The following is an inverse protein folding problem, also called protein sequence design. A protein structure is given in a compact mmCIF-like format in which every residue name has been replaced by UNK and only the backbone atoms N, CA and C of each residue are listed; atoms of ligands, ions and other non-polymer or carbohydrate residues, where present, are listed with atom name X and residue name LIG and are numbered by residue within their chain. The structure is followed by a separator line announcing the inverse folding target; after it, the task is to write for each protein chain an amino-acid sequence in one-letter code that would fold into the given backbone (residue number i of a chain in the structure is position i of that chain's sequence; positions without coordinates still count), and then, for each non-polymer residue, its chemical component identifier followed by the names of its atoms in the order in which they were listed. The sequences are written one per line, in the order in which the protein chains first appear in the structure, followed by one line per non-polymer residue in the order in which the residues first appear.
data_IF_399159445172
#
_entry.id   IF_399159445172
#
_cell.length_a   1.000
_cell.length_b   1.000
_cell.length_c   1.000
_cell.angle_alpha   90.00
_cell.angle_beta   90.00
_cell.angle_gamma   90.00
#
_symmetry.space_group_name_H-M   'P 1'
#
loop_
_entity.id
_entity.type
_entity.pdbx_description
1 polymer ?
#
# COMPACT_ATOMS: atom_id res chain seq x y z
N UNK A 1 -6.78 -22.86 3.84
CA UNK A 1 -6.99 -24.06 4.41
C UNK A 1 -9.00 -24.21 4.23
N UNK A 2 -8.99 -23.25 4.20
CA UNK A 2 -10.98 -22.74 4.21
C UNK A 2 -11.37 -22.97 3.09
N UNK A 3 -10.56 -22.43 1.81
CA UNK A 3 -11.38 -22.54 0.12
C UNK A 3 -11.27 -23.40 -0.58
N UNK A 4 -10.05 -24.19 0.13
CA UNK A 4 -9.80 -25.44 -0.68
C UNK A 4 -9.84 -27.21 0.73
N UNK A 5 -10.75 -26.72 1.40
CA UNK A 5 -10.36 -27.94 2.03
C UNK A 5 -10.23 -29.24 1.91
N UNK A 6 -10.76 -30.03 1.00
CA UNK A 6 -10.24 -31.42 0.25
C UNK A 6 -8.90 -31.20 -0.47
N UNK A 7 -8.38 -30.50 -1.07
CA UNK A 7 -7.23 -30.28 -1.71
C UNK A 7 -6.17 -30.22 -0.51
N UNK A 8 -6.08 -29.71 0.48
CA UNK A 8 -5.17 -29.74 1.84
C UNK A 8 -5.28 -31.28 2.65
N UNK A 9 -6.35 -31.30 2.50
CA UNK A 9 -6.81 -33.00 3.56
C UNK A 9 -6.21 -34.01 2.61
N UNK A 10 -6.25 -34.48 1.42
CA UNK A 10 -5.68 -35.21 0.53
C UNK A 10 -4.29 -35.48 0.15
N UNK A 11 -3.75 -33.81 -0.64
CA UNK A 11 -2.43 -33.63 -0.44
C UNK A 11 -1.99 -32.04 -0.45
N UNK A 12 -1.55 -31.06 0.04
CA UNK A 12 -1.39 -29.96 0.26
C UNK A 12 -0.17 -30.11 -0.83
N UNK A 13 0.53 -30.67 -1.29
CA UNK A 13 1.53 -30.07 -1.94
C UNK A 13 0.29 -29.86 -3.85
N UNK A 14 -0.18 -30.28 -3.76
CA UNK A 14 -1.51 -29.96 -4.77
C UNK A 14 -1.48 -28.45 -4.74
N UNK A 15 -1.32 -27.60 -3.91
CA UNK A 15 -1.52 -26.10 -3.57
C UNK A 15 0.05 -25.81 -4.02
N UNK A 16 0.15 -24.81 -5.28
CA UNK A 16 1.68 -24.18 -5.41
C UNK A 16 1.55 -22.72 -4.66
N UNK A 17 2.24 -22.97 -3.74
CA UNK A 17 2.36 -21.18 -3.58
C UNK A 17 4.03 -20.57 -4.13
N UNK A 18 3.91 -19.30 -5.10
CA UNK A 18 4.88 -19.10 -5.22
C UNK A 18 5.23 -17.94 -4.28
N UNK A 19 6.47 -17.70 -3.79
CA UNK A 19 7.35 -16.76 -3.00
C UNK A 19 8.28 -16.58 -3.63
N UNK A 20 8.46 -14.83 -4.34
CA UNK A 20 9.85 -14.22 -5.01
C UNK A 20 10.58 -14.68 -3.72
N UNK A 21 11.72 -14.34 -4.29
CA UNK A 21 13.07 -13.74 -3.88
C UNK A 21 12.77 -12.33 -3.47
N UNK A 22 13.33 -12.08 -1.91
CA UNK A 22 12.89 -10.82 -1.25
C UNK A 22 13.42 -9.63 -2.16
N UNK A 23 14.35 -10.11 -3.37
CA UNK A 23 14.88 -8.74 -4.24
C UNK A 23 13.99 -8.89 -5.17
N UNK A 24 12.72 -9.24 -5.46
CA UNK A 24 12.10 -9.72 -6.78
C UNK A 24 10.71 -9.51 -6.40
N UNK A 25 10.23 -9.15 -4.86
CA UNK A 25 9.11 -9.30 -4.21
C UNK A 25 8.70 -7.89 -4.75
N UNK A 26 7.55 -7.78 -5.54
CA UNK A 26 6.57 -7.36 -6.22
C UNK A 26 5.56 -6.44 -5.27
N UNK A 27 5.08 -7.42 -4.40
CA UNK A 27 4.18 -7.67 -3.78
C UNK A 27 3.80 -6.33 -3.06
N UNK A 28 5.14 -5.72 -2.21
CA UNK A 28 4.95 -4.28 -1.47
C UNK A 28 5.93 -3.29 -2.45
N UNK A 29 5.68 -1.80 -2.64
CA UNK A 29 6.33 -1.17 -2.86
C UNK A 29 8.53 -1.59 -2.50
N UNK A 30 9.08 -1.21 -3.53
CA UNK A 30 10.35 -1.80 -3.40
C UNK A 30 11.47 -0.84 -3.72
N UNK A 31 12.29 -0.20 -3.32
CA UNK A 31 13.81 0.22 -4.38
C UNK A 31 14.14 -0.88 -5.08
N UNK A 32 14.65 -1.85 -4.32
CA UNK A 32 15.26 -3.24 -4.83
C UNK A 32 14.52 -3.86 -6.21
N UNK A 33 13.42 -3.57 -6.38
CA UNK A 33 12.92 -3.56 -7.53
C UNK A 33 12.97 -2.80 -8.48
N UNK A 34 12.29 -1.50 -7.95
CA UNK A 34 12.58 -0.04 -8.23
C UNK A 34 13.32 0.84 -8.47
N UNK A 35 14.56 1.31 -8.45
CA UNK A 35 15.56 1.84 -7.90
C UNK A 35 15.20 3.29 -8.09
N UNK A 36 14.48 3.77 -9.20
CA UNK A 36 14.34 5.13 -9.32
C UNK A 36 13.15 5.51 -8.02
N UNK A 37 12.11 4.77 -7.45
CA UNK A 37 11.24 4.79 -6.35
C UNK A 37 12.06 5.42 -5.34
N UNK A 38 13.17 5.40 -4.83
CA UNK A 38 13.76 5.88 -3.99
C UNK A 38 14.30 7.70 -3.64
N UNK A 39 14.99 7.56 -5.29
CA UNK A 39 15.29 9.05 -5.64
C UNK A 39 13.85 9.62 -5.43
N UNK A 40 12.21 9.32 -6.00
CA UNK A 40 11.12 10.03 -6.16
C UNK A 40 10.67 10.48 -4.46
N UNK A 41 10.88 9.24 -3.49
CA UNK A 41 10.44 9.70 -2.03
C UNK A 41 11.62 10.66 -1.47
N UNK A 42 12.67 10.59 -1.79
CA UNK A 42 13.53 11.51 -1.38
C UNK A 42 13.54 12.82 -1.88
N UNK A 43 13.17 12.82 -3.00
CA UNK A 43 12.40 14.15 -3.71
C UNK A 43 11.32 14.94 -3.24
N UNK A 44 10.04 13.63 -2.67
CA UNK A 44 9.32 13.90 -1.92
C UNK A 44 9.33 14.81 -0.80
N UNK A 45 10.15 13.99 0.36
CA UNK A 45 10.75 14.65 1.80
C UNK A 45 11.61 15.68 1.78
N UNK A 46 12.09 16.33 0.50
CA UNK A 46 12.24 17.55 0.09
C UNK A 46 10.98 18.67 0.01
N UNK A 47 9.97 18.50 -0.62
CA UNK A 47 9.19 19.55 -0.79
C UNK A 47 8.02 19.85 0.67
N UNK A 48 7.77 21.22 0.51
CA UNK A 48 6.88 21.61 1.03
C UNK A 48 5.73 21.19 2.19
N UNK A 49 5.18 20.65 1.08
CA UNK A 49 4.03 19.45 1.51
C UNK A 49 4.86 18.69 3.13
N UNK A 50 6.07 17.81 2.44
CA UNK A 50 6.17 16.70 3.47
C UNK A 50 6.63 17.34 4.76
N UNK A 51 8.05 18.62 4.32
CA UNK A 51 8.14 19.47 5.39
C UNK A 51 7.02 20.31 6.52
N UNK A 52 5.93 20.64 5.93
CA UNK A 52 4.75 20.95 6.56
C UNK A 52 4.48 19.94 7.49
N UNK A 53 4.10 18.81 7.28
CA UNK A 53 3.38 17.93 7.59
C UNK A 53 3.97 17.62 8.88
N UNK A 54 5.32 17.14 9.07
CA UNK A 54 6.37 17.24 9.52
C UNK A 54 6.16 18.41 10.92
N UNK A 55 6.03 19.82 10.54
CA UNK A 55 5.90 20.89 11.51
C UNK A 55 4.49 20.54 12.37
N UNK A 56 3.47 20.81 11.43
CA UNK A 56 2.18 20.23 12.10
C UNK A 56 2.03 19.09 12.92
N UNK A 57 2.51 18.44 12.97
CA UNK A 57 2.89 17.09 14.19
C UNK A 57 4.18 17.46 15.38
N UNK A 58 4.65 18.31 15.44
CA UNK A 58 6.07 18.66 16.08
C UNK A 58 4.96 18.62 17.67
N UNK A 59 4.03 19.05 17.95
CA UNK A 59 4.22 19.35 19.25
C UNK A 59 3.03 17.65 19.69
N UNK A 60 2.77 17.57 18.77
CA UNK A 60 2.54 15.75 18.85
C UNK A 60 3.05 14.99 19.52
N UNK A 61 4.34 14.95 18.34
CA UNK A 61 5.47 14.15 18.70
C UNK A 61 6.27 14.54 19.86
N UNK A 62 6.65 15.77 20.57
CA UNK A 62 7.03 15.86 21.44
C UNK A 62 5.91 15.28 22.76
N UNK A 63 4.57 15.06 22.58
CA UNK A 63 3.62 14.73 23.44
C UNK A 63 4.09 12.74 23.44
N UNK A 64 3.90 12.27 22.15
CA UNK A 64 4.43 11.04 22.11
C UNK A 64 6.02 10.56 22.84
N UNK A 65 6.74 11.13 22.57
CA UNK A 65 8.23 10.95 22.79
C UNK A 65 7.53 11.34 24.87
N UNK A 66 7.06 12.06 24.90
CA UNK A 66 7.39 11.74 26.63
C UNK A 66 6.34 10.78 27.11
N UNK A 67 5.25 10.67 26.54
CA UNK A 67 4.21 9.78 27.25
C UNK A 67 4.70 7.95 27.15
N UNK A 68 5.79 7.68 25.35
CA UNK A 68 6.25 6.41 25.33
C UNK A 68 7.81 6.28 26.04
N UNK A 69 8.16 7.60 27.21
CA UNK A 69 9.10 7.59 27.83
C UNK A 69 10.71 7.82 26.44
N UNK A 70 10.28 8.35 25.32
CA UNK A 70 11.47 8.07 24.13
C UNK A 70 11.88 9.66 23.48
N UNK A 71 11.64 10.56 24.49
CA UNK A 71 11.99 11.67 23.73
C UNK A 71 12.70 12.33 22.64
N UNK A 72 13.80 11.59 23.05
CA UNK A 72 14.62 11.71 21.82
C UNK A 72 14.55 11.60 20.22
N UNK A 73 13.78 9.99 20.48
CA UNK A 73 13.30 9.01 18.94
C UNK A 73 12.32 9.91 18.42
N UNK A 74 11.47 11.22 18.79
CA UNK A 74 10.08 11.68 18.13
C UNK A 74 11.39 12.77 17.97
N UNK A 75 12.06 13.65 18.60
CA UNK A 75 12.50 14.81 18.35
C UNK A 75 13.54 15.30 17.17
N UNK A 76 12.91 14.83 16.18
CA UNK A 76 13.52 14.77 14.47
C UNK A 76 12.01 15.86 13.43
N UNK A 77 12.97 16.89 13.03
CA UNK A 77 12.32 17.11 11.72
C UNK A 77 12.58 17.12 10.37
N UNK A 78 13.01 15.84 10.11
CA UNK A 78 13.38 14.75 8.87
C UNK A 78 11.76 14.12 8.66
N UNK A 79 11.12 14.98 7.59
CA UNK A 79 10.14 14.01 6.78
C UNK A 79 10.43 12.22 6.23
N UNK A 80 11.78 11.78 6.70
CA UNK A 80 12.33 10.37 6.22
C UNK A 80 11.92 9.64 7.27
N UNK A 81 12.06 10.20 8.61
CA UNK A 81 11.96 9.88 10.06
C UNK A 81 10.90 9.54 9.89
N UNK A 82 9.28 10.07 9.47
CA UNK A 82 8.34 9.73 9.78
C UNK A 82 7.38 8.64 9.89
N UNK A 83 8.07 8.06 8.75
CA UNK A 83 7.46 6.57 9.07
C UNK A 83 8.10 5.59 9.98
N UNK A 84 9.18 5.59 10.69
CA UNK A 84 9.84 4.64 11.23
C UNK A 84 8.92 5.19 13.02
N UNK A 85 8.49 6.45 12.89
CA UNK A 85 8.21 7.33 14.32
C UNK A 85 6.58 6.35 14.52
N UNK A 86 5.76 7.36 13.55
CA UNK A 86 4.34 6.77 13.45
C UNK A 86 3.77 5.06 12.87
N UNK A 87 4.61 4.57 11.98
CA UNK A 87 4.27 3.05 11.53
C UNK A 87 4.35 2.47 12.51
N UNK A 88 5.54 2.26 13.43
CA UNK A 88 6.49 1.50 14.25
C UNK A 88 5.47 1.83 15.08
N UNK A 89 5.09 3.28 16.04
CA UNK A 89 4.13 3.24 16.81
C UNK A 89 3.02 2.93 16.98
N UNK A 90 2.03 2.64 15.52
CA UNK A 90 1.07 2.36 15.24
C UNK A 90 0.74 0.96 15.43
N UNK A 91 1.75 -0.05 14.99
CA UNK A 91 1.97 -1.23 14.59
C UNK A 91 1.48 -1.85 16.46
N UNK A 92 3.10 -1.43 17.02
CA UNK A 92 2.73 -1.99 18.41
C UNK A 92 1.19 -1.62 19.25
N UNK A 93 0.99 0.31 19.36
CA UNK A 93 -0.15 0.34 19.82
C UNK A 93 -1.18 -0.89 19.46
N UNK A 94 -1.26 -0.87 18.11
CA UNK A 94 -2.12 -2.11 17.60
C UNK A 94 -2.66 -3.09 18.18
N UNK A 95 -1.30 -4.08 17.97
CA UNK A 95 -0.57 -5.33 18.54
C UNK A 95 -1.36 -5.20 20.36
N UNK A 96 -1.05 -4.11 21.18
CA UNK A 96 -1.45 -4.04 22.70
C UNK A 96 -3.00 -3.60 22.75
N UNK A 97 -3.49 -2.97 21.71
CA UNK A 97 -4.94 -3.01 21.77
C UNK A 97 -5.74 -4.08 21.14
N UNK A 98 -5.47 -4.50 20.35
CA UNK A 98 -6.05 -5.29 19.39
C UNK A 98 -5.82 -6.88 19.40
N UNK A 99 -5.09 -7.00 20.77
CA UNK A 99 -4.76 -8.31 20.87
C UNK A 99 -5.77 -9.48 20.48
N UNK A 100 -5.46 -10.19 19.94
CA UNK A 100 -6.13 -11.46 19.27
C UNK A 100 -6.31 -12.16 19.95
N UNK A 101 -5.33 -12.36 21.66
CA UNK A 101 -5.74 -13.24 22.57
C UNK A 101 -6.63 -11.87 23.24
N UNK A 102 -7.90 -12.61 24.01
CA UNK A 102 -8.65 -11.93 24.86
C UNK A 102 -7.54 -11.24 26.05
N UNK A 103 -6.70 -10.38 26.21
CA UNK A 103 -6.41 -9.57 26.67
C UNK A 103 -7.18 -8.05 26.75
N UNK A 104 -7.27 -7.73 27.72
CA UNK A 104 -7.98 -5.81 28.16
C UNK A 104 -6.55 -4.99 27.40
N UNK A 105 -6.64 -3.75 27.24
CA UNK A 105 -5.61 -3.25 26.75
C UNK A 105 -4.53 -2.82 28.37
N UNK A 106 -4.00 -3.81 28.15
CA UNK A 106 -2.91 -3.63 29.37
C UNK A 106 -1.26 -2.58 29.10
N UNK A 107 -1.27 -1.64 29.87
CA UNK A 107 -0.19 -0.72 30.02
C UNK A 107 0.67 0.27 28.75
N UNK A 108 -1.03 0.37 28.42
CA UNK A 108 -1.50 1.65 26.85
C UNK A 108 -1.09 3.12 27.96
N UNK A 109 -0.03 3.73 27.32
CA UNK A 109 0.12 5.32 27.99
C UNK A 109 -1.11 5.73 27.95
N UNK A 110 -1.41 6.81 28.97
CA UNK A 110 -2.55 8.00 29.05
C UNK A 110 -2.38 8.51 27.44
N UNK A 111 -3.83 8.35 26.67
CA UNK A 111 -4.18 9.19 25.49
C UNK A 111 -4.08 7.95 24.44
N UNK A 112 -3.19 7.25 24.12
CA UNK A 112 -3.08 6.76 23.22
C UNK A 112 -4.33 4.56 23.48
N UNK A 113 -4.95 4.83 24.49
CA UNK A 113 -6.11 4.16 24.37
C UNK A 113 -6.95 4.06 22.58
N UNK A 114 -7.91 2.88 22.63
CA UNK A 114 -8.25 3.01 21.23
C UNK A 114 -9.65 3.72 20.71
N UNK A 115 -9.81 4.61 22.15
CA UNK A 115 -10.81 5.72 21.57
C UNK A 115 -9.86 7.24 21.71
N UNK A 116 -8.56 7.46 21.88
CA UNK A 116 -7.76 8.25 22.32
C UNK A 116 -7.61 9.40 20.98
N UNK A 117 -7.74 10.59 20.65
CA UNK A 117 -7.59 11.42 19.91
C UNK A 117 -6.21 11.31 19.24
N UNK A 118 -5.31 11.13 20.51
CA UNK A 118 -4.03 10.44 19.76
C UNK A 118 -3.37 9.59 19.33
N UNK A 119 -4.11 8.14 19.43
CA UNK A 119 -4.44 7.51 18.95
C UNK A 119 -4.61 7.13 16.83
N UNK A 120 -6.05 7.89 17.37
CA UNK A 120 -6.31 8.15 15.87
C UNK A 120 -5.12 8.95 14.86
N UNK A 121 -4.67 9.97 15.30
CA UNK A 121 -3.58 10.91 14.78
C UNK A 121 -2.57 9.86 14.89
N UNK A 122 -1.94 8.96 15.51
CA UNK A 122 -0.93 7.84 15.48
C UNK A 122 -1.03 6.93 13.70
N UNK A 123 -2.27 6.76 13.71
CA UNK A 123 -3.16 6.00 12.82
C UNK A 123 -2.92 6.70 11.65
N UNK A 124 -3.53 7.91 11.76
CA UNK A 124 -3.52 8.96 10.46
C UNK A 124 -1.93 9.14 10.09
N UNK A 125 -1.15 9.44 10.73
CA UNK A 125 0.33 10.07 9.93
C UNK A 125 0.76 8.48 9.58
N UNK A 126 0.87 7.55 11.01
CA UNK A 126 1.61 6.25 10.23
C UNK A 126 0.83 5.73 8.83
N UNK A 127 -0.32 5.63 8.91
CA UNK A 127 -1.16 5.55 7.50
C UNK A 127 -0.32 5.84 6.14
N UNK A 128 -0.35 7.28 6.66
CA UNK A 128 0.35 8.71 5.75
C UNK A 128 1.56 8.05 5.13
N UNK A 129 2.54 7.72 5.77
CA UNK A 129 3.99 8.11 5.99
C UNK A 129 4.03 6.31 5.32
N UNK A 130 3.46 5.44 5.39
CA UNK A 130 3.73 3.72 5.34
C UNK A 130 2.78 3.54 3.93
N UNK A 131 2.01 3.93 3.81
CA UNK A 131 1.09 3.35 2.49
C UNK A 131 0.56 4.98 1.46
N UNK A 132 0.22 6.45 2.15
CA UNK A 132 0.00 7.11 1.05
C UNK A 132 0.76 7.84 0.56
N UNK A 133 2.17 7.72 0.89
CA UNK A 133 3.23 8.47 0.75
C UNK A 133 3.17 7.95 -1.33
N UNK A 134 2.70 7.03 -1.46
CA UNK A 134 3.23 6.85 -2.48
C UNK A 134 2.24 6.89 -3.32
N UNK A 135 0.70 7.27 -3.18
CA UNK A 135 -0.25 8.00 -3.75
C UNK A 135 -0.21 9.92 -4.05
N UNK A 136 1.07 10.46 -3.57
CA UNK A 136 1.42 12.49 -3.45
C UNK A 136 1.25 12.40 -4.84
N UNK A 137 2.18 11.75 -5.70
CA UNK A 137 2.51 12.14 -7.21
C UNK A 137 1.70 10.41 -7.99
N UNK A 138 1.53 10.86 -9.15
CA UNK A 138 1.38 9.70 -10.38
C UNK A 138 2.68 8.75 -10.85
N UNK A 139 4.11 9.61 -10.58
CA UNK A 139 5.68 9.28 -10.38
C UNK A 139 5.50 8.09 -9.69
N UNK A 140 5.58 8.59 -8.37
CA UNK A 140 5.47 7.99 -7.06
C UNK A 140 4.92 6.39 -6.99
N UNK A 141 3.24 6.62 -7.34
CA UNK A 141 2.64 5.39 -7.50
C UNK A 141 2.94 4.59 -8.50
N UNK A 142 3.16 5.26 -9.70
CA UNK A 142 3.67 4.35 -10.55
C UNK A 142 5.07 3.56 -10.33
N UNK A 143 5.60 4.21 -9.77
CA UNK A 143 7.43 3.24 -9.19
C UNK A 143 7.07 2.58 -8.55
N UNK A 144 6.35 2.87 -7.28
CA UNK A 144 5.86 2.05 -6.67
C UNK A 144 5.04 0.40 -6.43
N UNK A 145 3.89 1.07 -7.21
CA UNK A 145 2.81 -0.06 -7.60
C UNK A 145 3.10 -0.73 -8.51
N UNK A 146 3.43 -0.24 -9.86
CA UNK A 146 3.58 -0.65 -10.60
C UNK A 146 4.36 -1.92 -11.15
N UNK A 147 5.23 -2.43 -10.36
CA UNK A 147 5.68 -3.68 -10.34
C UNK A 147 4.76 -4.94 -10.06
N UNK A 148 3.90 -4.70 -9.03
CA UNK A 148 2.51 -5.31 -8.60
C UNK A 148 1.86 -5.36 -9.92
N UNK A 149 1.38 -4.39 -10.37
CA UNK A 149 0.59 -4.32 -11.30
C UNK A 149 0.42 -5.35 -12.63
N UNK A 150 1.98 -4.91 -13.02
CA UNK A 150 2.65 -5.72 -14.03
C UNK A 150 2.51 -7.08 -13.87
N UNK A 151 2.45 -8.07 -12.51
CA UNK A 151 2.21 -9.10 -12.39
C UNK A 151 0.66 -9.53 -12.42
N UNK A 152 -0.11 -8.68 -12.14
CA UNK A 152 -1.43 -8.51 -12.39
C UNK A 152 -1.98 -8.51 -13.44
N UNK A 153 -1.31 -7.75 -14.27
CA UNK A 153 -0.97 -7.97 -15.80
C UNK A 153 -1.27 -9.54 -16.48
N UNK A 154 0.13 -9.61 -16.24
CA UNK A 154 0.58 -11.04 -16.69
C UNK A 154 -0.15 -11.94 -16.08
N UNK A 155 -0.91 -12.30 -15.08
CA UNK A 155 -2.32 -13.07 -15.06
C UNK A 155 -3.11 -13.28 -15.22
N UNK A 156 -3.68 -12.07 -15.56
CA UNK A 156 -4.82 -11.42 -16.65
C UNK A 156 -4.70 -11.91 -17.81
N UNK A 157 -3.51 -11.93 -18.56
CA UNK A 157 -3.17 -12.37 -19.93
C UNK A 157 -3.11 -14.17 -20.24
N UNK A 158 -3.69 -14.72 -18.66
CA UNK A 158 -3.43 -15.98 -18.71
C UNK A 158 -5.25 -16.65 -19.14
N UNK A 159 -5.61 -17.08 -20.59
CA UNK A 159 -7.01 -17.52 -20.90
C UNK A 159 -7.43 -18.71 -19.91
N UNK A 160 -6.64 -19.62 -18.98
CA UNK A 160 -7.47 -20.84 -18.30
C UNK A 160 -7.63 -20.05 -17.10
N UNK A 161 -6.50 -19.10 -16.56
CA UNK A 161 -6.62 -18.60 -15.46
C UNK A 161 -7.84 -18.20 -14.45
N UNK A 162 -8.53 -19.12 -13.64
CA UNK A 162 -9.63 -18.60 -13.07
C UNK A 162 -10.12 -18.20 -11.67
N UNK A 163 -8.62 -18.29 -11.07
CA UNK A 163 -8.38 -17.31 -9.44
C UNK A 163 -6.88 -17.11 -9.68
N UNK A 164 -6.07 -16.36 -9.12
CA UNK A 164 -5.15 -15.50 -8.92
C UNK A 164 -5.26 -15.25 -7.14
N UNK A 165 -4.51 -15.77 -6.04
CA UNK A 165 -4.83 -15.20 -4.87
C UNK A 165 -3.24 -14.76 -4.74
N UNK A 166 -3.20 -13.11 -4.39
CA UNK A 166 -2.32 -12.70 -4.20
C UNK A 166 -1.89 -12.23 -2.62
N UNK A 167 -1.00 -12.70 -1.81
CA UNK A 167 -1.25 -13.14 0.15
C UNK A 167 -0.02 -12.05 0.44
N UNK A 168 0.18 -10.63 0.69
CA UNK A 168 0.76 -9.89 1.30
C UNK A 168 0.61 -8.73 2.16
N UNK A 169 0.87 -7.75 2.93
CA UNK A 169 1.05 -7.12 4.00
C UNK A 169 0.21 -6.21 3.80
N UNK A 170 -0.31 -5.30 4.81
CA UNK A 170 -1.20 -4.12 4.56
C UNK A 170 -0.37 -3.39 3.87
N UNK A 171 0.45 -3.29 3.54
CA UNK A 171 1.77 -2.36 2.20
C UNK A 171 1.47 -2.57 1.06
N UNK A 172 0.82 -4.02 0.60
CA UNK A 172 0.51 -4.95 0.00
C UNK A 172 -0.47 -4.65 -0.96
N UNK A 173 -0.75 -5.67 -1.65
CA UNK A 173 -1.58 -6.01 -3.16
C UNK A 173 -2.99 -5.03 -2.91
N UNK A 174 -3.52 -5.17 -1.84
CA UNK A 174 -4.83 -4.72 -1.79
C UNK A 174 -4.90 -3.10 -1.46
N UNK A 175 -3.75 -2.71 -1.15
CA UNK A 175 -3.49 -0.99 -1.10
C UNK A 175 -3.14 -0.30 -2.09
N UNK A 176 -2.10 -1.16 -2.82
CA UNK A 176 -1.50 -0.68 -4.58
C UNK A 176 -2.17 -0.68 -5.67
N UNK A 177 -3.32 -1.74 -5.34
CA UNK A 177 -4.56 -1.73 -6.24
C UNK A 177 -5.56 -0.27 -5.81
N UNK A 178 -6.03 -0.37 -3.91
CA UNK A 178 -7.15 0.62 -3.73
C UNK A 178 -6.32 1.82 -4.27
N UNK A 179 -4.74 2.40 -4.08
CA UNK A 179 -4.58 3.58 -4.28
C UNK A 179 -4.73 3.43 -5.80
N UNK A 180 -3.99 2.58 -6.81
CA UNK A 180 -3.73 3.24 -7.79
C UNK A 180 -5.11 3.45 -8.55
N UNK A 181 -6.29 2.48 -8.25
CA UNK A 181 -7.20 2.53 -9.11
C UNK A 181 -8.56 3.76 -8.27
N UNK A 182 -7.72 4.80 -7.12
CA UNK A 182 -8.34 5.52 -6.37
C UNK A 182 -9.66 5.23 -6.23
N UNK A 183 -9.97 3.53 -5.05
CA UNK A 183 -11.09 2.87 -4.65
C UNK A 183 -11.85 3.60 -4.40
N UNK A 184 -13.73 3.95 -4.59
CA UNK A 184 -13.83 4.70 -3.53
C UNK A 184 -15.39 3.74 -3.12
N UNK A 185 -16.09 3.48 -1.88
CA UNK A 185 -17.22 2.65 -1.54
C UNK A 185 -18.22 3.21 -2.07
N UNK A 186 -19.26 2.48 -2.86
CA UNK A 186 -20.50 3.12 -3.46
C UNK A 186 -21.42 3.38 -2.11
N UNK A 187 -21.47 2.99 -1.16
CA UNK A 187 -22.51 3.12 0.03
C UNK A 187 -22.23 4.49 0.53
N UNK A 188 -21.02 5.17 0.67
CA UNK A 188 -20.07 5.71 1.69
C UNK A 188 -19.43 7.29 0.86
N UNK A 189 -19.31 7.04 -0.73
CA UNK A 189 -18.74 7.59 -1.12
C UNK A 189 -16.81 7.70 -0.55
N UNK A 190 -16.41 7.36 0.50
CA UNK A 190 -15.20 7.36 1.17
C UNK A 190 -13.68 6.36 0.62
N UNK A 191 -13.00 6.71 0.67
CA UNK A 191 -11.87 6.43 -0.10
C UNK A 191 -11.39 4.98 1.02
N UNK A 192 -11.32 3.95 0.02
CA UNK A 192 -10.98 2.48 0.38
C UNK A 192 -9.73 2.92 1.09
N UNK A 193 -8.56 3.23 0.45
CA UNK A 193 -7.07 3.24 1.47
C UNK A 193 -7.24 4.67 1.99
N UNK A 194 -8.19 5.20 3.00
CA UNK A 194 -7.89 6.00 3.74
C UNK A 194 -7.74 5.55 4.97
N UNK A 195 -7.85 4.37 5.47
CA UNK A 195 -7.42 3.70 6.67
C UNK A 195 -6.74 2.93 7.04
N UNK A 196 -5.88 2.44 7.62
CA UNK A 196 -4.71 1.50 8.28
C UNK A 196 -5.34 -0.04 7.59
N UNK A 197 -5.40 -0.98 6.58
CA UNK A 197 -5.83 -2.08 6.19
C UNK A 197 -6.13 -3.21 7.33
N UNK A 198 -7.32 -3.19 7.85
CA UNK A 198 -7.53 -4.19 9.03
C UNK A 198 -6.72 -5.61 8.94
N UNK A 199 -6.46 -6.46 9.61
CA UNK A 199 -6.40 -7.69 9.75
C UNK A 199 -7.39 -8.29 8.87
N UNK A 200 -6.73 -9.39 8.08
CA UNK A 200 -7.33 -9.98 6.91
C UNK A 200 -8.52 -9.09 5.56
N UNK A 201 -7.47 -7.76 5.69
CA UNK A 201 -8.24 -6.99 4.35
C UNK A 201 -8.12 -7.76 3.21
N UNK A 202 -9.36 -7.87 2.52
CA UNK A 202 -9.42 -8.62 1.21
C UNK A 202 -9.99 -7.47 0.42
N UNK A 203 -9.32 -7.36 -0.49
CA UNK A 203 -9.53 -6.99 -2.06
C UNK A 203 -10.12 -7.73 -3.41
N UNK A 204 -11.06 -8.14 -3.72
CA UNK A 204 -11.57 -9.00 -4.98
C UNK A 204 -11.93 -8.37 -6.15
N UNK A 205 -10.88 -8.45 -7.07
CA UNK A 205 -11.38 -7.65 -8.40
C UNK A 205 -12.03 -9.42 -9.51
N UNK A 206 -13.75 -9.24 -9.42
CA UNK A 206 -14.12 -9.98 -10.31
C UNK A 206 -14.55 -9.32 -11.73
N UNK A 207 -13.71 -10.52 -12.82
CA UNK A 207 -14.02 -10.59 -13.87
C UNK A 207 -15.72 -11.06 -15.12
N UNK A 208 -16.43 -10.68 -15.33
CA UNK A 208 -17.45 -11.34 -16.00
C UNK A 208 -17.27 -11.73 -17.42
N UNK A 209 -18.42 -11.94 -18.23
CA UNK A 209 -18.12 -12.97 -19.40
C UNK A 209 -18.41 -11.37 -20.77
N UNK A 210 -19.13 -10.70 -20.13
CA UNK A 210 -19.88 -9.15 -21.06
C UNK A 210 -19.07 -7.87 -20.62
N UNK A 211 -17.68 -8.65 -20.67
CA UNK A 211 -15.75 -7.36 -20.82
C UNK A 211 -16.61 -6.03 -19.30
N UNK A 212 -16.82 -6.90 -18.29
CA UNK A 212 -17.14 -5.95 -17.33
C UNK A 212 -15.87 -6.42 -16.15
N UNK A 213 -15.97 -5.39 -15.18
CA UNK A 213 -15.03 -5.62 -13.63
C UNK A 213 -15.98 -5.04 -12.63
N UNK A 214 -15.60 -5.71 -11.88
CA UNK A 214 -16.50 -5.01 -10.22
C UNK A 214 -15.17 -5.40 -8.99
N UNK A 215 -15.11 -4.24 -8.18
CA UNK A 215 -14.07 -4.25 -7.02
C UNK A 215 -14.56 -4.38 -6.02
N UNK A 216 -14.33 -5.27 -5.11
CA UNK A 216 -15.09 -5.29 -3.53
C UNK A 216 -13.91 -5.35 -3.06
N UNK A 217 -14.25 -4.20 -1.66
CA UNK A 217 -12.97 -4.18 -0.82
C UNK A 217 -13.71 -4.09 0.62
N UNK A 218 -12.97 -5.20 1.37
CA UNK A 218 -13.68 -5.25 2.40
C UNK A 218 -14.83 -5.78 2.38
N UNK A 219 -15.73 -6.95 1.79
CA UNK A 219 -17.08 -6.93 1.34
C UNK A 219 -18.25 -6.04 1.09
N UNK A 220 -17.35 -4.79 0.93
CA UNK A 220 -17.97 -3.84 0.09
C UNK A 220 -17.92 -3.61 -1.22
N UNK A 221 -18.43 -3.05 -2.07
CA UNK A 221 -18.66 -2.75 -3.51
C UNK A 221 -18.05 -1.18 -3.46
N UNK A 222 -16.79 -1.46 -4.41
CA UNK A 222 -15.98 0.07 -4.48
C UNK A 222 -16.14 0.26 -6.37
N UNK A 223 -16.52 1.39 -6.61
CA UNK A 223 -16.03 2.41 -7.88
C UNK A 223 -14.52 2.65 -7.92
N UNK A 224 -14.26 2.34 -9.36
CA UNK A 224 -12.94 3.05 -9.80
C UNK A 224 -12.84 4.33 -10.45
N UNK A 225 -12.48 5.29 -9.64
CA UNK A 225 -12.48 6.63 -9.86
C UNK A 225 -11.73 7.49 -10.63
N UNK A 226 -10.22 6.57 -10.96
CA UNK A 226 -9.26 6.80 -11.73
C UNK A 226 -9.66 6.90 -12.91
N UNK A 227 -10.82 6.11 -13.80
CA UNK A 227 -11.21 5.72 -14.82
C UNK A 227 -12.33 6.79 -14.93
N UNK A 228 -12.75 7.64 -16.12
CA UNK A 228 -13.82 8.56 -15.86
C UNK A 228 -15.00 7.82 -16.13
N UNK A 229 -15.32 6.56 -17.27
CA UNK A 229 -16.65 6.25 -17.40
C UNK A 229 -16.52 5.15 -16.59
N UNK A 230 -15.77 4.85 -15.44
CA UNK A 230 -16.13 4.04 -14.03
C UNK A 230 -16.50 4.92 -12.67
N UNK A 231 -16.12 5.96 -13.06
CA UNK A 231 -16.59 6.50 -11.70
C UNK A 231 -17.62 6.58 -11.61
N UNK A 232 -18.68 6.23 -10.09
CA UNK A 232 -19.74 6.17 -9.29
C UNK A 232 -20.71 4.95 -9.83
N UNK A 233 -19.70 4.04 -10.82
CA UNK A 233 -20.08 2.59 -11.14
C UNK A 233 -19.87 1.61 -9.97
N UNK A 234 -20.80 0.54 -9.72
CA UNK A 234 -20.27 -0.73 -9.62
C UNK A 234 -19.47 -1.97 -11.05
N UNK A 235 -19.63 -0.89 -12.18
CA UNK A 235 -19.00 -2.24 -12.89
C UNK A 235 -18.43 -1.46 -13.85
N UNK A 236 -17.37 -1.80 -14.39
CA UNK A 236 -16.32 -0.61 -15.16
C UNK A 236 -15.80 -1.94 -16.21
N UNK A 237 -15.57 -1.15 -17.38
CA UNK A 237 -15.60 -1.87 -18.87
C UNK A 237 -13.99 -2.39 -18.37
N UNK A 238 -13.73 -3.70 -18.37
CA UNK A 238 -12.69 -4.61 -18.43
C UNK A 238 -11.59 -3.88 -19.52
N UNK A 239 -11.84 -3.90 -20.40
CA UNK A 239 -11.06 -2.99 -21.54
C UNK A 239 -10.29 -2.12 -21.15
N UNK A 240 -11.34 -0.90 -20.87
CA UNK A 240 -10.38 0.35 -20.36
C UNK A 240 -9.28 0.38 -19.03
N UNK A 241 -10.07 -0.80 -17.98
CA UNK A 241 -9.33 -1.31 -16.90
C UNK A 241 -8.12 -2.00 -16.82
N UNK A 242 -8.03 -2.76 -17.78
CA UNK A 242 -6.37 -3.14 -18.63
C UNK A 242 -6.03 -2.17 -18.91
N UNK A 243 -6.14 -0.95 -20.25
CA UNK A 243 -5.66 -0.27 -20.63
C UNK A 243 -5.05 1.02 -19.67
N UNK A 244 -6.25 1.22 -18.78
CA UNK A 244 -5.75 2.22 -17.39
C UNK A 244 -4.39 1.15 -16.65
N UNK A 245 -4.20 0.35 -16.66
CA UNK A 245 -3.37 -0.78 -15.80
C UNK A 245 -2.55 -0.69 -16.17
N UNK A 246 -2.10 -0.69 -17.38
CA UNK A 246 -0.97 -0.84 -18.53
C UNK A 246 -0.52 0.64 -18.26
N UNK A 247 -0.82 1.72 -18.24
CA UNK A 247 -0.54 3.02 -18.71
C UNK A 247 0.37 3.38 -17.27
N UNK A 248 0.17 2.59 -15.48
CA UNK A 248 0.52 2.81 -14.84
C UNK A 248 1.77 1.28 -14.54
N UNK A 249 2.00 0.79 -15.42
CA UNK A 249 3.22 0.05 -15.09
C UNK A 249 4.74 0.78 -15.70
N UNK A 250 5.60 1.24 -14.77
CA UNK A 250 7.03 1.55 -15.58
C UNK A 250 7.70 0.64 -16.47
N UNK A 251 8.00 1.53 -17.34
CA UNK A 251 8.97 0.55 -18.17
C UNK A 251 10.37 0.68 -17.25
N UNK A 252 11.51 0.04 -18.16
CA UNK A 252 12.68 -0.25 -17.50
C UNK A 252 13.30 1.32 -16.97
N UNK A 253 13.37 1.80 -18.09
CA UNK A 253 14.42 3.45 -18.13
C UNK A 253 13.20 4.10 -17.13
N UNK A 254 12.12 4.05 -16.75
CA UNK A 254 11.62 5.14 -15.57
C UNK A 254 11.74 4.75 -14.73
N UNK A 255 12.18 3.63 -14.24
CA UNK A 255 12.09 2.18 -13.48
C UNK A 255 13.95 2.14 -12.87
N UNK A 256 14.45 1.83 -13.29
CA UNK A 256 16.22 2.14 -13.18
C UNK A 256 17.02 3.07 -13.63
N UNK A 257 16.27 4.32 -13.99
CA UNK A 257 17.30 5.49 -14.42
C UNK A 257 17.68 5.56 -15.91
N UNK A 258 18.22 6.86 -16.76
CA UNK A 258 18.64 6.71 -17.67
C UNK A 258 20.06 6.18 -17.50
N UNK A 259 20.84 5.05 -17.90
CA UNK A 259 22.55 4.61 -18.19
C UNK A 259 23.13 5.92 -18.08
N UNK A 260 23.95 6.10 -16.96
CA UNK A 260 24.92 6.87 -16.92
C UNK A 260 25.65 6.98 -18.39
N UNK A 261 25.81 7.27 -19.53
CA UNK A 261 26.73 7.56 -20.70
C UNK A 261 28.33 7.49 -19.77
N UNK A 262 28.58 6.99 -19.67
CA UNK A 262 29.97 6.68 -19.80
C UNK A 262 30.91 7.74 -20.75
N UNK A 263 31.15 8.46 -19.94
CA UNK A 263 31.92 9.73 -20.75
C UNK A 263 33.20 9.02 -21.43
N UNK A 264 33.23 7.81 -22.46
CA UNK A 264 34.63 7.28 -22.85
C UNK A 264 35.59 8.36 -22.86
N UNK A 265 36.59 7.94 -22.17
CA UNK A 265 38.21 8.70 -22.16
C UNK A 265 38.67 8.72 -23.43
N UNK A 266 38.36 9.18 -24.52
CA UNK A 266 38.80 9.66 -25.65
C UNK A 266 40.45 9.80 -25.10
N UNK A 267 41.14 9.22 -25.17
CA UNK A 267 42.57 9.81 -25.34
C UNK A 267 43.55 9.26 -26.84
N UNK A 268 43.47 10.73 -27.13
CA UNK A 268 43.96 11.04 -28.44
C UNK A 268 45.25 11.19 -27.50
#
# INVERSE_FOLDING_TARGET
MGMFPDIVNEDAKNLRIIIPDSRRDTMTPSATVCPRLNDALNDFYETPEAKERVEQSSFERQFLGIVTGRPDDFNTNDPSDMVNIFASLFDCLSSHVCSTVPSEPKNVPLGLGTYGPLFKRVEEEGLFWMNNVYGTSEEIRKLAYGPLIRDVLDDLSIPERRLSVYLGHDTGPANSLADTLQLTWMDSGNVCAKTWPPFTTTMVMELYSDNQARFIYNGRVASVEAIEECRGKSLCNYESLYEYLETVVPNEFECKGIPEIEHGNFLA
#
